data_IF_121793109972
#
_entry.id   IF_121793109972
#
_cell.length_a   1.000
_cell.length_b   1.000
_cell.length_c   1.000
_cell.angle_alpha   90.00
_cell.angle_beta   90.00
_cell.angle_gamma   90.00
#
_symmetry.space_group_name_H-M   'P 1'
#
loop_
_entity.id
_entity.type
_entity.pdbx_description
1 polymer ?
#
# COMPACT_ATOMS: atom_id res chain seq x y z
N UNK A 1 -6.94 11.71 -9.84
CA UNK A 1 -6.30 11.38 -8.18
C UNK A 1 -5.29 12.37 -8.39
N UNK A 2 -5.85 13.42 -7.35
CA UNK A 2 -5.58 14.66 -6.64
C UNK A 2 -5.99 15.12 -5.15
N UNK A 3 -5.59 15.12 -4.03
CA UNK A 3 -6.93 15.23 -2.51
C UNK A 3 -6.63 16.98 -2.61
N UNK A 4 -7.58 17.67 -2.73
CA UNK A 4 -7.19 19.03 -2.40
C UNK A 4 -6.45 19.42 -0.53
N UNK A 5 -6.12 20.12 -0.98
CA UNK A 5 -5.59 21.00 0.39
C UNK A 5 -6.69 21.48 1.54
N UNK A 6 -6.53 21.11 2.63
CA UNK A 6 -7.79 21.43 3.93
C UNK A 6 -8.81 20.07 4.01
N UNK A 7 -8.82 19.11 2.81
CA UNK A 7 -9.69 17.96 2.59
C UNK A 7 -9.92 16.89 3.60
N UNK A 8 -8.37 16.41 3.85
CA UNK A 8 -8.61 15.26 4.81
C UNK A 8 -8.84 15.28 6.17
N UNK A 9 -9.00 16.34 6.84
CA UNK A 9 -9.65 17.01 7.88
C UNK A 9 -10.98 17.00 7.98
N UNK A 10 -11.44 17.66 6.95
CA UNK A 10 -12.92 17.51 6.70
C UNK A 10 -13.36 15.90 6.11
N UNK A 11 -12.35 15.49 5.74
CA UNK A 11 -13.07 14.13 5.17
C UNK A 11 -12.98 13.45 6.39
N UNK A 12 -11.86 13.42 7.22
CA UNK A 12 -12.03 12.64 8.31
C UNK A 12 -13.42 13.07 9.61
N UNK A 13 -13.68 13.98 9.66
CA UNK A 13 -14.65 14.42 10.47
C UNK A 13 -15.82 14.33 9.70
N UNK A 14 -16.15 14.03 8.46
CA UNK A 14 -17.42 14.08 7.45
C UNK A 14 -17.53 12.38 8.01
N UNK A 15 -16.80 11.43 7.14
CA UNK A 15 -16.53 9.82 7.71
C UNK A 15 -16.51 9.83 8.77
N UNK A 16 -16.07 10.30 9.23
CA UNK A 16 -15.86 9.56 11.20
C UNK A 16 -17.58 9.89 12.03
N UNK A 17 -17.49 11.21 11.84
CA UNK A 17 -19.18 12.35 12.97
C UNK A 17 -20.27 12.01 11.55
N UNK A 18 -20.76 12.19 10.15
CA UNK A 18 -21.70 11.80 9.68
C UNK A 18 -22.07 10.62 8.90
N UNK A 19 -20.55 9.58 8.56
CA UNK A 19 -21.23 8.94 7.53
C UNK A 19 -20.98 7.29 8.74
N UNK A 20 -20.05 7.02 9.04
CA UNK A 20 -20.19 5.86 9.84
C UNK A 20 -20.73 4.95 11.14
N UNK A 21 -21.36 6.60 12.29
CA UNK A 21 -22.03 6.30 13.10
C UNK A 21 -23.49 6.04 12.38
N UNK A 22 -24.00 6.12 11.04
CA UNK A 22 -24.97 6.35 10.83
C UNK A 22 -25.37 4.77 9.94
N UNK A 23 -24.08 4.53 9.45
CA UNK A 23 -23.76 3.17 8.36
C UNK A 23 -23.52 1.90 9.10
N UNK A 24 -22.66 2.34 10.04
CA UNK A 24 -22.24 1.35 10.44
C UNK A 24 -23.05 0.48 11.71
N UNK A 25 -24.00 1.40 12.55
CA UNK A 25 -24.87 1.36 13.42
C UNK A 25 -26.12 0.44 12.59
N UNK A 26 -26.23 0.69 11.67
CA UNK A 26 -27.47 -0.26 10.67
C UNK A 26 -27.05 -1.66 10.54
N UNK A 27 -25.76 -1.19 9.65
CA UNK A 27 -25.59 -2.83 9.34
C UNK A 27 -25.16 -3.70 10.16
N UNK A 28 -24.69 -3.21 11.78
CA UNK A 28 -24.67 -4.10 13.28
C UNK A 28 -25.34 -4.49 13.35
N UNK A 29 -26.98 -3.79 13.14
CA UNK A 29 -28.25 -3.87 13.98
C UNK A 29 -28.57 -4.96 14.04
N UNK A 30 -28.75 -5.93 13.28
CA UNK A 30 -28.87 -7.39 13.01
C UNK A 30 -28.26 -8.51 14.01
N UNK A 31 -27.16 -7.98 14.49
CA UNK A 31 -25.70 -8.56 15.42
C UNK A 31 -26.45 -8.32 16.73
N UNK A 32 -26.46 -7.33 17.20
CA UNK A 32 -26.76 -6.86 18.59
C UNK A 32 -26.60 -7.62 19.46
N UNK A 33 -27.60 -8.84 19.08
CA UNK A 33 -27.82 -10.05 19.85
C UNK A 33 -26.93 -11.49 19.48
N UNK A 34 -26.01 -11.63 18.82
CA UNK A 34 -24.97 -12.12 18.70
C UNK A 34 -24.53 -13.31 19.77
N UNK A 35 -24.27 -12.21 20.87
CA UNK A 35 -23.48 -12.53 21.96
C UNK A 35 -22.24 -12.56 22.00
N UNK A 36 -21.26 -12.93 23.15
CA UNK A 36 -19.73 -12.97 22.97
C UNK A 36 -19.57 -14.28 22.00
N UNK A 37 -18.49 -13.64 20.93
CA UNK A 37 -17.89 -14.52 19.60
C UNK A 37 -16.88 -15.58 20.75
N UNK A 38 -16.92 -16.70 20.10
CA UNK A 38 -16.18 -17.87 20.88
C UNK A 38 -14.57 -17.87 20.35
N UNK A 39 -13.88 -17.92 21.29
CA UNK A 39 -12.39 -17.72 20.42
C UNK A 39 -11.69 -18.63 20.55
N UNK A 40 -12.48 -20.08 20.33
CA UNK A 40 -12.02 -21.47 20.54
C UNK A 40 -12.33 -21.80 18.91
N UNK A 41 -12.65 -21.22 17.53
CA UNK A 41 -13.03 -21.23 16.45
C UNK A 41 -11.60 -21.40 15.65
N UNK A 42 -11.36 -22.83 14.78
CA UNK A 42 -10.20 -22.59 13.53
C UNK A 42 -9.37 -21.07 13.33
N UNK A 43 -10.86 -20.27 13.01
CA UNK A 43 -9.90 -19.24 12.40
C UNK A 43 -9.45 -18.33 13.54
N UNK A 44 -9.60 -18.51 14.86
CA UNK A 44 -9.21 -17.82 15.88
C UNK A 44 -6.94 -18.29 15.93
N UNK A 45 -7.79 -19.61 16.33
CA UNK A 45 -6.03 -20.39 16.36
C UNK A 45 -5.43 -20.31 14.97
N UNK A 46 -5.65 -20.09 13.88
CA UNK A 46 -5.30 -19.87 12.64
C UNK A 46 -4.25 -18.49 12.41
N UNK A 47 -5.20 -17.42 12.74
CA UNK A 47 -4.86 -16.13 13.01
C UNK A 47 -3.42 -15.93 14.29
N UNK A 48 -3.81 -16.51 14.98
CA UNK A 48 -2.70 -16.67 16.41
C UNK A 48 -1.16 -17.41 15.90
N UNK A 49 -1.33 -18.34 14.91
CA UNK A 49 -0.39 -19.35 14.79
C UNK A 49 0.24 -18.47 13.28
N UNK A 50 -0.33 -17.56 12.40
CA UNK A 50 0.28 -17.21 11.38
C UNK A 50 0.69 -15.79 11.96
N UNK A 51 0.27 -15.08 12.61
CA UNK A 51 1.17 -13.99 13.64
C UNK A 51 2.30 -14.42 14.77
N UNK A 52 2.38 -15.42 15.26
CA UNK A 52 3.40 -16.23 15.91
C UNK A 52 4.52 -16.42 15.06
N UNK A 53 4.41 -17.29 14.38
CA UNK A 53 4.73 -17.82 13.29
C UNK A 53 5.57 -16.68 12.17
N UNK A 54 4.96 -15.71 11.97
CA UNK A 54 5.92 -14.28 11.55
C UNK A 54 6.63 -13.90 12.78
N UNK A 55 6.32 -13.53 13.90
CA UNK A 55 7.18 -12.75 15.09
C UNK A 55 8.22 -13.61 15.42
N UNK A 56 8.06 -15.56 15.42
CA UNK A 56 8.97 -16.24 15.33
C UNK A 56 10.02 -15.95 14.25
N UNK A 57 9.60 -16.13 13.06
CA UNK A 57 10.54 -16.25 11.97
C UNK A 57 11.60 -15.07 12.17
N UNK A 58 10.76 -13.68 12.40
CA UNK A 58 11.53 -12.33 12.36
C UNK A 58 12.77 -12.72 13.44
N UNK A 59 12.26 -12.94 14.54
CA UNK A 59 13.38 -12.94 15.71
C UNK A 59 14.51 -14.41 15.80
N UNK A 60 14.05 -15.35 14.98
CA UNK A 60 15.26 -16.58 14.21
C UNK A 60 16.04 -16.22 13.55
N UNK A 61 15.96 -14.80 12.78
CA UNK A 61 16.92 -14.04 11.16
C UNK A 61 18.07 -14.22 12.19
N UNK A 62 19.28 -14.63 12.47
CA UNK A 62 20.60 -14.36 12.91
C UNK A 62 21.29 -13.60 11.77
N UNK A 63 20.78 -12.44 11.56
CA UNK A 63 21.57 -11.97 10.20
C UNK A 63 22.17 -10.85 11.01
N UNK A 64 23.14 -10.30 10.20
CA UNK A 64 24.03 -9.38 10.15
C UNK A 64 23.65 -7.60 10.45
N UNK A 65 22.30 -7.29 9.49
CA UNK A 65 21.71 -6.16 9.26
C UNK A 65 20.40 -5.59 10.48
N UNK A 66 20.77 -4.73 10.50
CA UNK A 66 19.61 -3.34 11.32
C UNK A 66 18.00 -3.67 10.31
N UNK A 67 17.63 -3.09 10.97
CA UNK A 67 15.95 -2.91 10.78
C UNK A 67 15.77 -1.49 9.87
N UNK A 68 17.15 -0.43 10.12
CA UNK A 68 16.85 0.61 9.64
C UNK A 68 17.60 0.46 8.29
N UNK A 69 18.68 -0.21 8.26
CA UNK A 69 19.35 -0.71 6.70
C UNK A 69 18.78 -1.13 5.38
N UNK A 70 17.01 -1.82 6.24
CA UNK A 70 16.38 -1.83 4.91
C UNK A 70 15.72 -0.86 4.64
N UNK A 71 14.96 -0.66 6.01
CA UNK A 71 14.40 0.52 5.88
C UNK A 71 14.77 1.82 5.18
N UNK A 72 15.62 2.48 5.29
CA UNK A 72 16.46 3.09 4.37
C UNK A 72 16.88 2.76 2.84
N UNK A 73 17.56 1.40 2.81
CA UNK A 73 17.33 1.33 1.30
C UNK A 73 16.70 0.96 0.62
N UNK A 74 15.28 1.06 1.07
CA UNK A 74 13.92 0.97 0.47
C UNK A 74 13.23 2.29 0.52
N UNK A 75 13.06 3.64 1.11
CA UNK A 75 13.24 4.61 1.07
C UNK A 75 14.08 5.13 0.00
N UNK A 76 15.27 4.85 -0.28
CA UNK A 76 16.13 5.52 -1.24
C UNK A 76 15.41 5.13 -2.72
N UNK A 77 15.32 3.71 -2.64
CA UNK A 77 14.72 3.31 -3.97
C UNK A 77 13.34 4.05 -4.11
N UNK A 78 12.66 3.86 -3.52
CA UNK A 78 10.95 4.56 -3.55
C UNK A 78 11.51 6.65 -4.25
N UNK A 79 12.04 7.25 -3.27
CA UNK A 79 12.52 8.04 -3.22
C UNK A 79 13.15 8.52 -4.55
N UNK A 80 13.78 7.62 -5.16
CA UNK A 80 14.90 7.98 -6.42
C UNK A 80 13.70 7.52 -7.76
N UNK A 81 13.34 6.24 -7.66
CA UNK A 81 12.79 5.67 -8.91
C UNK A 81 10.97 5.76 -9.17
N UNK A 82 10.51 5.65 -7.95
CA UNK A 82 8.93 5.93 -7.39
C UNK A 82 8.70 7.06 -6.88
N UNK A 83 9.50 8.55 -6.93
CA UNK A 83 8.48 9.93 -6.54
C UNK A 83 7.99 10.51 -6.92
N UNK A 84 8.14 12.20 -7.35
CA UNK A 84 6.85 12.60 -8.10
C UNK A 84 7.12 12.59 -9.46
N UNK A 85 8.23 12.48 -10.22
CA UNK A 85 8.25 12.02 -11.41
C UNK A 85 8.60 10.17 -11.23
N UNK A 86 8.18 9.74 -12.77
CA UNK A 86 8.18 7.85 -13.28
C UNK A 86 8.65 8.00 -14.26
N UNK A 87 9.17 6.78 -14.39
CA UNK A 87 8.98 6.61 -15.85
C UNK A 87 9.40 4.99 -15.88
N UNK A 88 9.11 4.34 -17.07
CA UNK A 88 9.08 2.48 -17.01
C UNK A 88 10.24 1.87 -16.85
N UNK A 89 11.14 2.51 -17.38
CA UNK A 89 12.97 2.23 -16.93
C UNK A 89 13.12 2.12 -15.49
N UNK A 90 13.04 2.92 -14.72
CA UNK A 90 13.25 3.31 -12.96
C UNK A 90 12.16 2.40 -12.53
N UNK A 91 10.90 2.28 -12.74
CA UNK A 91 9.77 1.52 -12.07
C UNK A 91 10.07 0.29 -12.57
N UNK A 92 10.76 -0.19 -13.51
CA UNK A 92 10.93 -2.02 -13.65
C UNK A 92 12.26 -2.41 -12.38
N UNK A 93 13.07 -1.31 -12.41
CA UNK A 93 14.08 -1.35 -11.60
C UNK A 93 13.96 -1.39 -10.60
N UNK A 94 13.10 -0.71 -9.98
CA UNK A 94 12.82 -0.02 -8.39
C UNK A 94 11.88 -1.61 -8.29
N UNK A 95 11.33 -2.45 -9.37
CA UNK A 95 10.20 -3.70 -8.95
C UNK A 95 11.32 -4.88 -8.57
N UNK A 96 12.62 -4.91 -9.39
CA UNK A 96 13.32 -5.58 -9.25
C UNK A 96 14.47 -5.37 -7.74
N UNK A 97 14.88 -4.52 -7.83
CA UNK A 97 15.32 -4.31 -6.41
C UNK A 97 14.70 -4.20 -5.04
N UNK A 98 13.40 -3.85 -5.30
CA UNK A 98 12.37 -3.35 -4.11
C UNK A 98 12.10 -5.45 -3.76
N UNK A 99 12.20 -6.04 -4.71
CA UNK A 99 12.14 -7.73 -4.44
C UNK A 99 13.14 -8.43 -3.87
N UNK A 100 14.63 -8.08 -4.78
CA UNK A 100 15.92 -8.31 -4.05
C UNK A 100 15.84 -7.95 -2.33
N UNK A 101 15.51 -6.82 -2.11
CA UNK A 101 15.54 -6.28 -0.84
C UNK A 101 15.07 -6.99 0.01
N UNK A 102 13.50 -7.38 -0.21
CA UNK A 102 12.86 -8.21 0.37
C UNK A 102 13.16 -9.42 1.10
N UNK A 103 13.89 -10.46 -0.53
CA UNK A 103 14.36 -11.37 -0.20
C UNK A 103 15.57 -11.20 1.16
N UNK A 104 16.50 -10.21 0.79
CA UNK A 104 17.56 -9.66 1.50
C UNK A 104 16.79 -9.77 3.16
N UNK A 105 16.04 -9.23 3.28
CA UNK A 105 15.43 -8.87 4.90
C UNK A 105 15.00 -9.91 5.68
N UNK A 106 14.48 -11.07 5.04
CA UNK A 106 14.13 -11.97 5.16
C UNK A 106 15.16 -13.42 5.41
N UNK A 107 16.35 -12.67 4.85
CA UNK A 107 17.44 -13.45 5.13
C UNK A 107 18.84 -13.06 6.59
N UNK A 108 18.59 -11.77 6.18
CA UNK A 108 19.91 -10.88 7.01
C UNK A 108 19.55 -9.59 7.97
N UNK A 109 18.54 -9.53 8.02
CA UNK A 109 17.41 -9.13 9.31
C UNK A 109 18.14 -9.44 10.58
N UNK A 110 18.66 -8.30 11.62
CA UNK A 110 19.26 -8.59 13.14
C UNK A 110 17.75 -7.90 13.90
N UNK A 111 17.20 -8.60 14.52
CA UNK A 111 16.47 -8.21 15.80
C UNK A 111 16.92 -8.32 17.31
N UNK A 112 17.55 -7.07 17.91
CA UNK A 112 17.72 -7.05 19.03
C UNK A 112 16.71 -7.92 20.08
N UNK A 113 16.99 -7.70 21.36
CA UNK A 113 16.21 -8.31 22.08
C UNK A 113 15.34 -9.56 22.22
N UNK A 114 14.24 -9.79 23.14
CA UNK A 114 13.33 -10.98 23.53
C UNK A 114 12.06 -10.79 22.62
N UNK A 115 11.25 -11.56 21.59
CA UNK A 115 9.97 -11.31 21.78
C UNK A 115 8.93 -11.06 22.20
N UNK A 116 9.19 -12.16 23.72
CA UNK A 116 7.61 -11.55 24.85
C UNK A 116 8.18 -10.35 25.37
N UNK A 117 9.51 -9.74 25.05
CA UNK A 117 9.36 -8.52 25.98
C UNK A 117 8.74 -7.04 25.26
N UNK A 118 8.84 -6.11 25.46
CA UNK A 118 8.94 -4.70 24.62
C UNK A 118 9.56 -4.09 24.17
N UNK A 119 9.12 -4.94 23.07
CA UNK A 119 10.37 -5.15 21.66
C UNK A 119 10.20 -3.94 20.49
N UNK A 120 10.82 -2.41 20.68
CA UNK A 120 10.13 -1.55 19.45
C UNK A 120 10.99 -2.06 17.91
N UNK A 121 12.26 -2.80 17.75
CA UNK A 121 12.71 -3.45 16.36
C UNK A 121 12.02 -4.67 16.12
N UNK A 122 11.64 -5.22 16.99
CA UNK A 122 10.70 -6.45 16.68
C UNK A 122 9.64 -5.61 15.78
N UNK A 123 8.79 -4.87 16.26
CA UNK A 123 7.49 -4.22 15.87
C UNK A 123 7.75 -3.10 14.85
N UNK A 124 9.24 -2.54 14.54
CA UNK A 124 9.76 -1.66 13.75
C UNK A 124 9.75 -3.67 12.22
N UNK A 125 10.63 -4.53 12.73
CA UNK A 125 10.71 -5.07 11.44
C UNK A 125 9.31 -5.07 11.21
N UNK A 126 8.57 -5.58 11.39
CA UNK A 126 7.06 -5.92 11.13
C UNK A 126 6.72 -4.98 9.88
N UNK A 127 6.51 -3.92 10.59
CA UNK A 127 5.99 -2.61 9.33
C UNK A 127 7.17 -2.31 8.45
N UNK A 128 8.27 -2.76 8.09
CA UNK A 128 9.27 -3.07 7.26
C UNK A 128 9.04 -3.93 6.34
N UNK A 129 8.73 -5.06 6.65
CA UNK A 129 8.30 -5.60 6.37
C UNK A 129 6.81 -5.94 4.94
N UNK A 130 6.35 -5.56 5.99
CA UNK A 130 5.06 -4.66 5.54
C UNK A 130 5.20 -3.77 4.27
N UNK A 131 6.43 -2.52 4.25
CA UNK A 131 6.17 -2.00 3.59
C UNK A 131 7.43 -2.36 2.27
N UNK A 132 8.50 -3.04 2.44
CA UNK A 132 8.25 -3.97 1.39
C UNK A 132 8.01 -4.61 0.44
N UNK A 133 6.76 -5.45 0.69
CA UNK A 133 5.79 -5.87 -0.02
C UNK A 133 4.77 -4.45 -0.83
N UNK A 134 4.56 -3.40 0.21
CA UNK A 134 3.76 -2.45 -0.34
C UNK A 134 4.65 -1.70 -1.47
N UNK A 135 6.02 -1.11 -1.50
CA UNK A 135 6.27 -0.67 -2.20
C UNK A 135 6.89 -1.48 -3.16
N UNK A 136 6.63 -2.48 -3.54
CA UNK A 136 6.97 -3.42 -4.71
C UNK A 136 5.44 -3.51 -5.77
N UNK A 137 4.33 -3.09 -4.41
CA UNK A 137 3.37 -3.46 -5.10
C UNK A 137 3.03 -1.77 -5.88
N UNK A 138 3.43 -0.98 -5.08
CA UNK A 138 3.40 0.60 -5.65
C UNK A 138 4.08 0.94 -6.84
N UNK A 139 5.07 0.43 -7.23
CA UNK A 139 6.14 0.55 -8.11
C UNK A 139 4.98 -0.08 -9.48
N UNK A 140 4.89 -1.79 -9.42
CA UNK A 140 4.10 -2.30 -10.05
C UNK A 140 2.73 -1.30 -10.31
N UNK A 141 2.26 -1.05 -9.64
CA UNK A 141 0.90 0.18 -10.26
C UNK A 141 1.07 1.00 -10.82
N UNK A 142 2.11 1.49 -10.55
CA UNK A 142 2.44 2.49 -11.00
C UNK A 142 3.11 2.41 -12.64
N UNK A 143 3.55 1.28 -12.61
CA UNK A 143 4.19 0.58 -14.21
C UNK A 143 2.88 0.17 -15.06
N UNK A 144 2.24 -0.57 -14.40
CA UNK A 144 0.68 -0.60 -15.45
C UNK A 144 0.03 0.77 -15.78
N UNK A 145 0.00 1.46 -14.64
CA UNK A 145 -0.45 3.12 -15.48
C UNK A 145 0.17 4.28 -16.37
N UNK A 146 -0.21 3.46 -17.33
CA UNK A 146 0.18 3.91 -18.80
C UNK A 146 -0.24 5.78 -19.01
N UNK A 147 0.07 6.62 -18.18
CA UNK A 147 -1.07 7.69 -18.13
C UNK A 147 -0.18 8.52 -17.07
N UNK A 148 -0.35 10.21 -17.39
CA UNK A 148 -0.27 11.23 -16.17
C UNK A 148 -1.48 11.54 -15.76
N UNK A 149 -1.67 11.38 -14.48
CA UNK A 149 -3.47 11.59 -13.70
C UNK A 149 -2.77 12.28 -12.57
N UNK A 150 -3.08 13.59 -12.21
CA UNK A 150 -3.12 14.23 -10.39
C UNK A 150 -1.38 13.82 -9.45
N UNK A 151 -1.57 13.24 -9.03
CA UNK A 151 -0.67 12.95 -7.95
C UNK A 151 0.60 11.85 -9.08
N UNK A 152 -0.04 11.15 -10.09
CA UNK A 152 1.05 10.07 -10.73
C UNK A 152 1.54 10.80 -12.06
N UNK A 153 2.52 11.17 -11.90
CA UNK A 153 3.05 11.42 -13.24
C UNK A 153 4.00 10.56 -13.65
N UNK A 154 3.98 10.27 -15.21
CA UNK A 154 5.26 9.76 -15.84
C UNK A 154 5.02 10.28 -17.15
N UNK A 155 6.80 10.41 -17.40
CA UNK A 155 7.26 11.27 -17.64
C UNK A 155 6.96 11.06 -19.21
N UNK A 156 6.82 10.10 -19.97
CA UNK A 156 6.79 9.50 -21.08
C UNK A 156 4.81 10.07 -21.44
N UNK A 157 4.51 10.04 -20.52
CA UNK A 157 2.80 10.75 -20.55
C UNK A 157 2.91 12.28 -20.32
N UNK A 158 3.38 12.90 -20.95
CA UNK A 158 3.32 14.65 -20.96
C UNK A 158 3.28 14.99 -21.70
N UNK A 159 2.55 16.75 -21.95
CA UNK A 159 2.83 17.33 -23.39
C UNK A 159 3.67 17.82 -23.19
N UNK A 160 3.75 18.70 -24.28
CA UNK A 160 5.15 19.31 -25.21
C UNK A 160 5.61 20.39 -24.12
N UNK A 161 4.48 20.70 -23.34
CA UNK A 161 4.66 21.87 -22.24
C UNK A 161 5.05 21.03 -20.80
N UNK A 162 4.93 19.71 -20.56
CA UNK A 162 5.56 19.08 -19.47
C UNK A 162 3.91 18.75 -18.44
N UNK A 163 3.24 19.00 -18.85
CA UNK A 163 1.61 19.11 -18.32
C UNK A 163 1.28 17.79 -17.98
N UNK A 164 0.74 17.16 -17.50
CA UNK A 164 0.52 15.71 -17.38
C UNK A 164 -0.84 15.59 -18.38
N UNK A 165 -0.99 14.02 -19.04
CA UNK A 165 -1.24 13.94 -20.57
C UNK A 165 -2.33 12.35 -19.54
N UNK A 166 -3.24 12.82 -19.43
CA UNK A 166 -4.24 11.86 -19.19
C UNK A 166 -4.78 10.79 -19.85
N UNK A 167 -5.08 9.75 -19.59
CA UNK A 167 -5.79 8.73 -20.69
C UNK A 167 -7.24 8.24 -20.41
N UNK A 168 -7.97 8.75 -20.46
CA UNK A 168 -9.79 8.65 -20.45
C UNK A 168 -10.37 7.61 -20.59
N UNK A 169 -9.37 6.95 -22.01
CA UNK A 169 -10.05 5.76 -22.56
C UNK A 169 -9.83 4.33 -21.88
N UNK A 170 -8.21 4.42 -21.55
CA UNK A 170 -7.78 3.21 -20.93
C UNK A 170 -7.83 3.14 -19.57
N UNK A 171 -7.71 4.71 -18.61
CA UNK A 171 -7.63 4.18 -17.34
C UNK A 171 -8.60 5.68 -16.82
N UNK A 172 -9.65 5.64 -16.74
CA UNK A 172 -10.78 5.74 -16.40
C UNK A 172 -11.52 4.47 -15.27
N UNK A 173 -10.63 3.92 -14.13
CA UNK A 173 -11.03 3.26 -13.38
C UNK A 173 -10.40 3.29 -11.78
N UNK A 174 -10.69 3.40 -11.07
CA UNK A 174 -9.99 2.68 -9.88
C UNK A 174 -9.59 1.33 -9.60
N UNK A 175 -8.52 1.74 -9.11
CA UNK A 175 -7.44 -0.01 -9.25
C UNK A 175 -7.22 -0.39 -8.10
N UNK A 176 -7.54 -1.73 -7.79
CA UNK A 176 -7.53 -2.45 -6.17
C UNK A 176 -6.50 -3.47 -6.40
N UNK A 177 -5.55 -3.83 -6.10
CA UNK A 177 -5.42 -5.21 -6.36
C UNK A 177 -5.08 -6.45 -4.88
N UNK A 178 -5.65 -7.48 -5.09
CA UNK A 178 -5.63 -8.34 -4.78
C UNK A 178 -3.97 -9.08 -4.04
N UNK A 179 -4.44 -9.57 -3.22
CA UNK A 179 -3.12 -10.18 -2.34
C UNK A 179 -2.87 -11.58 -2.94
N UNK A 180 -2.40 -12.55 -3.56
CA UNK A 180 -1.99 -13.49 -3.82
C UNK A 180 -0.82 -14.17 -3.28
N UNK A 181 -0.08 -13.94 -2.25
CA UNK A 181 1.39 -14.05 -1.83
C UNK A 181 2.52 -13.24 -2.12
N UNK A 182 2.52 -12.92 -3.30
CA UNK A 182 3.73 -11.98 -3.57
C UNK A 182 3.19 -10.92 -4.18
N UNK A 183 3.37 -9.28 -4.29
CA UNK A 183 3.35 -8.57 -5.34
C UNK A 183 3.16 -8.86 -6.63
N UNK A 184 4.35 -9.57 -7.03
CA UNK A 184 4.49 -10.15 -8.21
C UNK A 184 2.87 -10.54 -9.05
N UNK A 185 2.26 -11.44 -8.31
CA UNK A 185 1.39 -12.80 -8.79
C UNK A 185 -0.37 -11.55 -8.60
N UNK A 186 0.23 -10.41 -7.64
CA UNK A 186 -1.30 -9.83 -7.66
C UNK A 186 -1.94 -9.62 -8.66
N UNK A 187 -3.08 -9.64 -8.48
CA UNK A 187 -4.54 -9.40 -9.46
C UNK A 187 -5.18 -8.20 -9.29
N UNK A 188 -5.07 -7.68 -10.53
CA UNK A 188 -5.67 -5.97 -10.35
C UNK A 188 -7.31 -6.88 -11.01
N UNK A 189 -8.31 -5.73 -9.80
CA UNK A 189 -9.89 -5.40 -9.90
C UNK A 189 -9.78 -4.26 -10.28
N UNK A 190 -10.81 -3.76 -11.15
CA UNK A 190 -10.96 -2.76 -11.98
C UNK A 190 -12.18 -2.41 -11.54
N UNK A 191 -12.47 -0.45 -11.09
CA UNK A 191 -13.49 -0.35 -10.67
C UNK A 191 -14.15 0.95 -11.82
N UNK A 192 -15.02 0.86 -12.91
CA UNK A 192 -15.21 2.12 -13.65
C UNK A 192 -15.67 3.29 -13.18
N UNK A 193 -14.81 4.41 -13.48
CA UNK A 193 -15.35 5.98 -13.13
C UNK A 193 -16.45 6.34 -14.05
N UNK A 194 -17.55 6.06 -13.48
CA UNK A 194 -18.91 6.74 -14.25
C UNK A 194 -19.50 7.83 -14.16
N UNK A 195 -19.09 9.36 -14.58
CA UNK A 195 -19.44 10.19 -14.42
C UNK A 195 -21.05 11.36 -15.11
N UNK A 196 -21.91 10.76 -13.61
CA UNK A 196 -23.14 11.45 -14.69
C UNK A 196 -23.47 12.91 -14.70
N UNK A 197 -22.95 13.32 -13.60
CA UNK A 197 -23.17 15.11 -12.88
C UNK A 197 -22.51 15.67 -13.52
N UNK A 198 -20.97 15.26 -14.06
CA UNK A 198 -20.17 15.87 -14.26
C UNK A 198 -19.44 15.51 -15.88
N UNK A 199 -19.39 16.99 -16.62
CA UNK A 199 -18.28 16.33 -17.98
C UNK A 199 -16.83 16.34 -17.69
N UNK A 200 -16.49 15.55 -17.90
CA UNK A 200 -14.97 15.12 -17.62
C UNK A 200 -14.07 15.93 -18.30
N UNK A 201 -13.15 16.67 -17.93
CA UNK A 201 -12.33 17.68 -18.48
C UNK A 201 -11.04 17.52 -18.20
N UNK A 202 -10.03 17.74 -19.37
CA UNK A 202 -8.13 17.72 -18.74
C UNK A 202 -7.85 19.01 -18.16
N UNK A 203 -7.64 19.25 -17.03
CA UNK A 203 -7.41 19.75 -15.78
C UNK A 203 -6.01 20.20 -16.00
N UNK A 204 -5.84 21.91 -16.64
CA UNK A 204 -4.80 22.82 -16.61
C UNK A 204 -4.69 23.59 -15.25
N UNK A 205 -3.32 23.91 -14.36
CA UNK A 205 -2.72 24.50 -13.68
C UNK A 205 -2.77 26.10 -13.94
N UNK A 206 -2.47 26.42 -15.08
CA UNK A 206 -2.66 27.63 -16.24
C UNK A 206 -3.21 28.36 -15.66
#
# INVERSE_FOLDING_TARGET
>A
ANRLGASALMQGLADGYFVLPYTMGDYLAADIRTGAIPTDSPEFDEAEQKVRGQLERLMNTNGTKSVDHFHKRLGKIMWNKVGMSRNATHLKEAITEIKELREEFWKDVRIPGEMNAMNTELEKAGRVADFLELGELFAKDALHREESCGGHFREEYQTEEGEALRDDENFMYVAAWEYTGEPADAILHKENLVYENIEVKTRSYK
#
